data_IF_077008881159
#
_entry.id   IF_077008881159
#
_cell.length_a   1.000
_cell.length_b   1.000
_cell.length_c   1.000
_cell.angle_alpha   90.00
_cell.angle_beta   90.00
_cell.angle_gamma   90.00
#
_symmetry.space_group_name_H-M   'P 1'
#
loop_
_entity.id
_entity.type
_entity.pdbx_description
1 polymer ?
#
# COMPACT_ATOMS: atom_id res chain seq x y z
N UNK A 1 1.61 -3.10 8.55
CA UNK A 1 1.65 -1.83 8.18
C UNK A 1 2.09 -0.88 7.00
N UNK A 2 3.23 -0.63 6.89
CA UNK A 2 4.58 -0.55 5.79
C UNK A 2 4.08 -0.87 4.61
N UNK A 3 4.13 -2.44 4.69
CA UNK A 3 3.94 -3.16 3.22
C UNK A 3 2.57 -2.65 2.70
N UNK A 4 1.21 -2.72 3.68
CA UNK A 4 0.16 -1.91 3.36
C UNK A 4 -0.20 -0.41 2.57
N UNK A 5 0.85 0.68 3.44
CA UNK A 5 1.23 1.69 3.03
C UNK A 5 1.79 1.54 1.38
N UNK A 6 3.22 0.59 1.26
CA UNK A 6 3.53 0.08 0.09
C UNK A 6 2.54 -0.07 -0.87
N UNK A 7 2.09 -0.89 -0.78
CA UNK A 7 0.84 -1.46 -1.95
C UNK A 7 -0.36 -0.02 -2.13
N UNK A 8 -0.67 0.85 -1.37
CA UNK A 8 -0.96 1.79 -2.25
C UNK A 8 -0.31 2.75 -2.75
N UNK A 9 1.06 3.12 -1.70
CA UNK A 9 1.70 4.70 -2.85
C UNK A 9 2.77 3.75 -3.93
N UNK A 10 2.69 3.29 -3.96
CA UNK A 10 3.08 2.15 -5.27
C UNK A 10 2.32 1.54 -6.29
N UNK A 11 0.92 1.45 -5.96
CA UNK A 11 0.19 0.84 -7.29
C UNK A 11 0.20 1.68 -8.77
N UNK A 12 0.13 2.75 -8.47
CA UNK A 12 0.48 3.95 -9.98
C UNK A 12 1.65 3.39 -10.42
N UNK A 13 2.66 3.16 -10.30
CA UNK A 13 3.89 2.65 -10.78
C UNK A 13 3.81 1.24 -10.94
N UNK A 14 3.64 0.29 -9.86
CA UNK A 14 3.49 -1.18 -10.06
C UNK A 14 2.33 -1.22 -11.80
N UNK A 15 1.16 -0.58 -11.50
CA UNK A 15 0.76 -0.69 -12.40
C UNK A 15 1.00 -0.84 -14.05
N UNK A 16 1.66 0.81 -14.02
CA UNK A 16 2.13 1.15 -14.97
C UNK A 16 3.30 0.44 -15.73
N UNK A 17 3.93 -0.12 -14.79
CA UNK A 17 4.81 -0.97 -14.93
C UNK A 17 4.72 -2.57 -15.35
N UNK A 18 3.70 -2.40 -15.10
CA UNK A 18 2.87 -4.44 -15.42
C UNK A 18 3.72 -5.71 -14.37
N UNK A 19 4.08 -4.59 -13.45
CA UNK A 19 4.42 -5.21 -11.66
C UNK A 19 3.58 -5.15 -10.92
N UNK A 20 2.27 -5.21 -10.96
CA UNK A 20 0.81 -5.04 -9.92
C UNK A 20 0.86 -6.27 -9.53
N UNK A 21 0.59 -7.19 -10.24
CA UNK A 21 0.66 -8.66 -9.63
C UNK A 21 0.69 -9.05 -8.44
N UNK A 22 1.79 -8.48 -7.90
CA UNK A 22 1.66 -8.67 -5.94
C UNK A 22 1.33 -7.66 -5.61
N UNK A 23 0.62 -7.00 -5.85
CA UNK A 23 -0.22 -6.10 -5.07
C UNK A 23 -1.07 -6.40 -4.45
N UNK A 24 -1.85 -5.84 -3.41
CA UNK A 24 -2.65 -6.36 -3.01
C UNK A 24 -4.10 -5.41 -3.27
N UNK A 25 -4.08 -3.88 -4.03
CA UNK A 25 -4.96 -4.07 -4.67
C UNK A 25 -5.69 -4.43 -5.92
N UNK A 26 -4.51 -5.36 -6.64
CA UNK A 26 -4.55 -5.75 -7.60
C UNK A 26 -5.50 -7.12 -7.42
N UNK A 27 -5.01 -7.46 -6.36
CA UNK A 27 -5.54 -8.92 -5.57
C UNK A 27 -7.21 -8.96 -5.06
N UNK A 28 -7.53 -7.87 -4.30
CA UNK A 28 -8.84 -7.19 -4.01
C UNK A 28 -9.55 -7.18 -5.24
N UNK A 29 -8.98 -6.58 -6.40
CA UNK A 29 -10.31 -6.71 -7.52
C UNK A 29 -10.12 -7.67 -8.20
N UNK A 30 -9.08 -8.73 -7.93
CA UNK A 30 -9.27 -10.12 -9.12
C UNK A 30 -10.09 -10.77 -8.14
N UNK A 31 -9.45 -11.30 -6.95
CA UNK A 31 -10.28 -12.51 -6.01
C UNK A 31 -11.69 -11.89 -5.07
N UNK A 32 -11.74 -10.77 -4.88
CA UNK A 32 -13.23 -9.96 -4.04
C UNK A 32 -14.07 -9.33 -5.58
N UNK A 33 -13.33 -9.28 -6.76
CA UNK A 33 -14.59 -7.93 -7.74
C UNK A 33 -14.48 -6.93 -7.17
N UNK A 34 -13.36 -6.12 -6.38
CA UNK A 34 -13.88 -5.11 -5.48
C UNK A 34 -13.51 -4.11 -6.89
N UNK A 35 -14.22 -2.94 -6.73
CA UNK A 35 -13.62 -1.60 -7.75
C UNK A 35 -12.21 -1.00 -7.33
N UNK A 36 -11.35 -0.58 -8.21
CA UNK A 36 -10.19 -0.14 -7.77
C UNK A 36 -10.18 0.71 -6.35
N UNK A 37 -11.50 2.07 -6.59
CA UNK A 37 -11.34 2.59 -5.20
C UNK A 37 -11.48 2.13 -4.18
N UNK A 38 -12.72 1.23 -4.09
CA UNK A 38 -13.17 0.27 -2.79
C UNK A 38 -11.86 -0.66 -2.49
N UNK A 39 -10.82 -1.03 -3.47
CA UNK A 39 -9.86 -1.84 -2.84
C UNK A 39 -9.09 -0.68 -2.13
N UNK A 40 -8.69 0.44 -2.50
CA UNK A 40 -7.61 1.29 -1.88
C UNK A 40 -8.49 1.74 -0.80
N UNK A 41 -9.60 1.88 -0.20
CA UNK A 41 -10.08 2.08 0.73
C UNK A 41 -10.39 0.56 1.73
N UNK A 42 -10.37 0.06 1.52
CA UNK A 42 -9.72 -1.47 2.21
C UNK A 42 -9.02 -1.38 2.61
N UNK A 43 -7.36 -0.98 1.82
CA UNK A 43 -6.08 -1.82 2.51
C UNK A 43 -5.73 -0.24 2.92
N UNK A 44 -6.45 0.90 3.40
CA UNK A 44 -6.77 2.07 4.06
C UNK A 44 -7.11 1.40 5.63
N UNK A 45 -8.31 0.78 5.89
CA UNK A 45 -9.07 0.33 6.44
C UNK A 45 -8.25 -0.84 7.59
N UNK A 46 -7.72 -1.75 6.38
CA UNK A 46 -6.67 -3.03 7.29
C UNK A 46 -5.74 -1.72 8.01
N UNK A 47 -5.03 -0.91 7.33
CA UNK A 47 -4.03 -0.13 7.64
C UNK A 47 -4.15 0.62 9.41
N UNK A 48 -5.41 1.11 9.23
CA UNK A 48 -5.95 1.66 10.58
C UNK A 48 -6.53 0.54 11.51
N UNK A 49 -7.03 -0.76 11.58
CA UNK A 49 -7.33 -1.32 12.46
C UNK A 49 -5.88 -2.26 12.33
N UNK A 50 -4.77 -2.12 11.79
CA UNK A 50 -3.61 -2.94 12.46
C UNK A 50 -3.20 -1.65 13.48
N UNK A 51 -3.14 -0.56 13.19
CA UNK A 51 -2.62 0.51 13.95
C UNK A 51 -3.04 0.95 15.28
N UNK A 52 -4.69 0.59 15.29
CA UNK A 52 -5.39 0.54 16.64
C UNK A 52 -5.47 -1.04 17.29
N UNK A 53 -5.48 -1.82 16.80
CA UNK A 53 -4.65 -2.90 17.36
C UNK A 53 -3.28 -3.26 18.05
N UNK A 54 -2.15 -2.28 17.39
CA UNK A 54 -0.91 -1.77 17.40
C UNK A 54 -0.81 -1.17 18.98
N UNK A 55 -1.42 0.35 19.14
CA UNK A 55 -1.70 1.01 20.38
C UNK A 55 -2.19 0.25 21.16
N UNK A 56 -3.08 -0.34 21.12
CA UNK A 56 -4.31 -1.61 22.07
C UNK A 56 -3.44 -2.12 22.99
N UNK A 57 -2.17 -2.62 22.19
CA UNK A 57 -1.32 -3.91 22.26
C UNK A 57 -0.32 -3.62 22.83
N UNK A 58 0.33 -1.95 22.68
CA UNK A 58 1.47 -1.63 23.60
C UNK A 58 1.05 -1.56 24.99
N UNK A 59 -0.35 -0.27 25.20
CA UNK A 59 -0.85 -0.61 26.57
C UNK A 59 -1.09 -1.63 27.22
N UNK A 60 -1.09 -2.52 26.81
CA UNK A 60 -1.44 -4.07 27.56
C UNK A 60 -0.02 -5.10 27.60
N UNK A 61 1.28 -3.96 27.42
CA UNK A 61 2.45 -5.22 27.62
C UNK A 61 2.51 -5.48 29.07
N UNK A 62 3.34 -6.60 29.65
CA UNK A 62 3.21 -6.57 31.00
C UNK A 62 4.85 -5.82 31.23
N UNK A 63 5.21 -5.40 32.61
CA UNK A 63 6.40 -4.72 32.90
C UNK A 63 7.11 -6.24 33.13
N UNK A 64 8.36 -5.77 32.80
CA UNK A 64 9.62 -6.81 33.06
C UNK A 64 10.88 -6.29 34.15
N UNK A 65 11.73 -5.67 33.98
CA UNK A 65 12.83 -5.28 34.85
C UNK A 65 12.83 -3.98 34.34
N UNK A 66 13.70 -2.75 35.17
CA UNK A 66 13.50 -1.47 34.71
C UNK A 66 14.73 -1.06 33.60
N UNK A 67 15.33 -1.57 32.81
CA UNK A 67 16.23 -1.59 31.87
C UNK A 67 15.29 -2.34 30.49
N UNK A 68 14.59 -3.50 30.52
CA UNK A 68 14.10 -4.22 29.51
C UNK A 68 12.76 -3.52 29.35
N UNK A 69 12.37 -2.96 30.63
CA UNK A 69 10.80 -1.77 29.89
C UNK A 69 11.39 -0.57 29.18
N UNK A 70 12.71 -0.11 29.56
CA UNK A 70 13.18 1.18 28.97
C UNK A 70 13.66 0.72 27.29
N UNK A 71 13.88 -0.51 27.77
CA UNK A 71 14.81 -1.26 25.93
C UNK A 71 13.31 -1.32 24.99
N UNK A 72 12.32 -1.76 25.37
CA UNK A 72 11.26 -2.53 25.12
C UNK A 72 10.36 -0.99 24.38
N UNK A 73 10.02 0.14 25.66
CA UNK A 73 9.41 1.60 24.75
C UNK A 73 10.18 2.36 23.63
N UNK A 74 12.01 2.43 23.45
CA UNK A 74 12.73 2.55 22.98
C UNK A 74 12.47 2.01 21.34
N UNK A 75 12.01 0.30 21.95
CA UNK A 75 12.11 -0.21 20.66
C UNK A 75 11.00 0.24 20.01
N UNK A 76 9.78 0.22 20.51
CA UNK A 76 8.21 0.24 20.45
C UNK A 76 8.71 2.05 19.11
N UNK A 77 8.87 3.03 20.36
CA UNK A 77 9.05 4.42 19.60
C UNK A 77 9.96 4.21 18.72
N UNK A 78 10.58 3.42 18.40
CA UNK A 78 11.45 3.84 16.66
C UNK A 78 10.82 2.86 15.86
N UNK A 79 9.84 1.82 16.01
CA UNK A 79 8.96 0.85 15.34
C UNK A 79 7.93 2.35 14.81
N UNK A 80 7.30 3.11 15.65
CA UNK A 80 6.17 4.22 15.45
C UNK A 80 7.00 5.24 14.23
N UNK A 81 8.17 5.29 14.78
CA UNK A 81 8.76 6.46 13.87
C UNK A 81 9.04 5.70 12.20
N UNK A 82 9.46 4.76 12.08
CA UNK A 82 9.78 4.55 10.74
C UNK A 82 8.18 4.06 10.10
N UNK A 83 7.28 4.01 10.72
CA UNK A 83 5.95 3.99 10.07
C UNK A 83 5.79 5.39 9.75
N UNK A 84 6.12 6.16 10.17
CA UNK A 84 6.23 7.62 10.46
C UNK A 84 6.67 8.20 8.91
N UNK A 85 8.39 7.98 9.28
CA UNK A 85 9.15 7.90 8.41
C UNK A 85 9.11 7.54 6.98
N UNK A 86 8.45 6.42 6.75
CA UNK A 86 8.24 5.17 5.84
C UNK A 86 6.96 6.61 4.59
N UNK A 87 5.85 6.59 5.56
CA UNK A 87 4.99 7.84 4.79
C UNK A 87 5.32 8.67 4.26
N UNK A 88 6.04 9.49 5.26
CA UNK A 88 7.07 10.84 4.64
C UNK A 88 7.41 10.16 3.18
N UNK A 89 8.39 9.90 3.41
CA UNK A 89 9.21 9.10 2.71
C UNK A 89 8.94 8.72 1.22
N UNK A 90 7.70 8.49 0.99
CA UNK A 90 7.01 8.06 0.01
C UNK A 90 6.37 9.33 -0.81
N UNK A 91 5.97 10.03 -0.25
CA UNK A 91 6.07 11.88 -0.87
C UNK A 91 7.14 12.47 -1.21
N UNK A 92 8.70 12.44 -0.10
CA UNK A 92 9.64 13.04 -0.44
C UNK A 92 10.69 12.44 -1.63
N UNK A 93 10.06 11.11 -1.92
CA UNK A 93 10.94 10.63 -3.15
C UNK A 93 10.25 10.63 -4.52
N UNK A 94 11.25 10.50 -5.20
CA UNK A 94 11.15 10.46 -6.99
C UNK A 94 10.06 9.27 -7.30
N UNK A 95 10.36 7.90 -6.14
CA UNK A 95 9.31 6.73 -7.07
C UNK A 95 8.49 6.78 -7.14
N UNK A 96 7.67 7.41 -6.66
CA UNK A 96 6.09 6.91 -6.53
C UNK A 96 5.32 7.96 -7.33
N UNK A 97 5.50 9.10 -7.12
CA UNK A 97 4.68 10.35 -7.40
C UNK A 97 5.20 11.53 -8.40
N UNK A 98 6.46 11.14 -8.71
CA UNK A 98 7.22 12.86 -9.36
C UNK A 98 6.62 12.73 -10.93
N UNK A 99 6.01 13.86 -11.79
CA UNK A 99 6.20 14.77 -11.34
C UNK A 99 5.02 14.59 -10.79
N UNK A 100 4.38 14.24 -10.29
CA UNK A 100 2.81 14.83 -10.01
C UNK A 100 3.09 14.92 -8.11
N UNK A 101 4.34 15.00 -7.65
CA UNK A 101 4.04 14.57 -6.15
C UNK A 101 4.03 15.97 -4.99
N UNK A 102 3.87 16.93 -5.60
CA UNK A 102 3.32 18.25 -5.17
C UNK A 102 1.87 18.37 -5.27
N UNK A 103 1.12 17.87 -6.28
CA UNK A 103 -0.08 18.06 -6.31
C UNK A 103 -0.91 16.57 -5.65
N UNK A 104 -0.37 15.63 -6.04
CA UNK A 104 -0.59 14.14 -5.07
C UNK A 104 -0.87 14.89 -3.76
N UNK A 105 0.33 15.50 -2.80
CA UNK A 105 0.18 15.56 -1.33
C UNK A 105 -0.81 16.72 -0.53
N UNK A 106 -0.80 17.67 -1.65
CA UNK A 106 -1.55 18.80 -1.39
C UNK A 106 -3.78 18.34 -1.68
N UNK A 107 -3.88 17.26 -2.80
CA UNK A 107 -5.00 17.18 -3.18
C UNK A 107 -5.38 15.51 -2.35
N UNK A 108 -4.34 14.45 -2.19
CA UNK A 108 -4.11 13.07 -1.73
C UNK A 108 -5.25 12.24 -2.99
N UNK A 109 -5.02 12.95 -4.36
CA UNK A 109 -5.70 12.05 -5.87
C UNK A 109 -4.73 11.43 -6.20
N UNK A 110 -4.61 10.44 -6.50
CA UNK A 110 -3.77 9.92 -7.44
C UNK A 110 -4.17 9.26 -8.79
N UNK A 111 -4.12 10.28 -9.92
CA UNK A 111 -4.88 9.81 -11.39
C UNK A 111 -4.30 8.83 -11.61
N UNK A 112 -4.79 7.48 -11.76
CA UNK A 112 -4.11 6.26 -13.19
C UNK A 112 -4.45 6.86 -14.52
N UNK A 113 -3.76 6.37 -15.86
CA UNK A 113 -3.45 6.18 -17.10
C UNK A 113 -4.22 4.91 -17.38
N UNK A 114 -5.38 5.05 -18.36
CA UNK A 114 -5.93 4.05 -18.60
C UNK A 114 -5.42 2.82 -19.46
N UNK A 115 -4.20 3.03 -20.13
CA UNK A 115 -3.05 2.36 -21.21
C UNK A 115 -2.98 1.00 -20.93
N UNK A 116 -2.76 0.72 -19.22
CA UNK A 116 -2.33 -0.62 -18.94
C UNK A 116 -3.84 -1.60 -18.89
N UNK A 117 -4.96 -1.22 -18.94
CA UNK A 117 -6.36 -1.97 -19.02
C UNK A 117 -6.42 -2.28 -20.88
N UNK A 118 -5.79 -1.69 -21.69
CA UNK A 118 -5.82 -1.51 -23.20
C UNK A 118 -4.97 -2.88 -23.73
N UNK A 119 -3.92 -2.92 -23.14
CA UNK A 119 -2.80 -4.04 -23.19
C UNK A 119 -3.14 -5.58 -22.82
N UNK A 120 -3.70 -5.34 -21.54
CA UNK A 120 -4.32 -6.40 -20.76
C UNK A 120 -5.34 -7.09 -21.62
N UNK A 121 -6.61 -6.44 -21.92
CA UNK A 121 -7.28 -7.19 -22.71
C UNK A 121 -7.06 -7.21 -24.18
N UNK A 122 -6.01 -6.59 -24.47
CA UNK A 122 -5.12 -7.36 -25.99
C UNK A 122 -4.66 -8.80 -25.49
N UNK A 123 -4.34 -8.93 -24.97
CA UNK A 123 -3.19 -10.12 -24.19
C UNK A 123 -4.78 -11.40 -23.49
N UNK A 124 -5.62 -11.27 -23.41
CA UNK A 124 -6.52 -12.01 -22.91
C UNK A 124 -7.48 -12.37 -24.30
N UNK A 125 -7.22 -11.41 -25.19
CA UNK A 125 -8.07 -12.00 -26.62
C UNK A 125 -6.95 -12.96 -27.27
N UNK A 126 -6.21 -13.29 -27.35
CA UNK A 126 -5.28 -14.53 -28.25
C UNK A 126 -4.95 -15.75 -27.77
N UNK A 127 -6.90 -16.39 -27.28
CA UNK A 127 -6.79 -17.83 -27.47
C UNK A 127 -6.88 -18.20 -28.79
N UNK A 128 -6.65 -19.49 -29.11
CA UNK A 128 -6.62 -20.20 -30.15
C UNK A 128 -7.66 -20.29 -30.97
N UNK A 129 -7.67 -19.23 -32.16
CA UNK A 129 -9.08 -19.74 -33.21
C UNK A 129 -8.94 -21.47 -33.66
N UNK A 130 -9.98 -21.89 -33.54
CA UNK A 130 -10.20 -23.00 -34.00
C UNK A 130 -10.31 -23.49 -35.40
N UNK A 131 -9.08 -24.24 -35.40
CA UNK A 131 -9.41 -24.56 -37.04
C UNK A 131 -10.09 -26.01 -37.50
N UNK A 132 -11.27 -25.71 -37.82
CA UNK A 132 -11.87 -26.52 -38.53
C UNK A 132 -12.50 -26.56 -39.61
#
# INVERSE_FOLDING_TARGET
>A
MIGLANDIYSYKLERTTNQDANNLITILMKEKGFSLQRSVDYVGDQFKSLLDVFNKNEACLPSFDAEGDEALRRYILSTKQSIIGYMHWCFDTHRYFTPEDGDVRRTLIVRLTDDALDERAMRTNTGPENSK
#
